data_IF_809357942142
#
_entry.id   IF_809357942142
#
_cell.length_a   1.000
_cell.length_b   1.000
_cell.length_c   1.000
_cell.angle_alpha   90.00
_cell.angle_beta   90.00
_cell.angle_gamma   90.00
#
_symmetry.space_group_name_H-M   'P 1'
#
loop_
_entity.id
_entity.type
_entity.pdbx_description
1 polymer ?
#
# COMPACT_ATOMS: atom_id res chain seq x y z
N UNK A 1 -11.84 -3.67 -12.58
CA UNK A 1 -11.59 -3.26 -11.83
C UNK A 1 -11.07 -4.98 -10.96
N UNK A 2 -10.51 -4.08 -9.40
CA UNK A 2 -9.45 -4.80 -8.66
C UNK A 2 -10.01 -4.79 -6.95
N UNK A 3 -10.00 -6.45 -6.44
CA UNK A 3 -10.96 -6.11 -5.68
C UNK A 3 -9.41 -6.14 -3.97
N UNK A 4 -9.76 -5.00 -3.84
CA UNK A 4 -8.24 -4.92 -2.76
C UNK A 4 -9.25 -4.02 -1.06
N UNK A 5 -10.58 -4.54 -0.99
CA UNK A 5 -11.19 -4.47 0.21
C UNK A 5 -10.45 -5.58 1.46
N UNK A 6 -10.39 -4.61 2.14
CA UNK A 6 -9.81 -4.91 3.75
C UNK A 6 -8.76 -3.75 4.57
N UNK A 7 -8.25 -4.98 5.48
CA UNK A 7 -7.14 -3.75 5.95
C UNK A 7 -7.29 -2.14 6.26
N UNK A 8 -6.62 -1.95 6.83
CA UNK A 8 -6.83 -0.21 7.50
C UNK A 8 -6.92 0.87 6.49
N UNK A 9 -7.39 2.37 6.91
CA UNK A 9 -6.95 3.52 6.63
C UNK A 9 -5.48 3.64 7.39
N UNK A 10 -4.96 4.29 6.56
CA UNK A 10 -3.78 4.77 7.26
C UNK A 10 -3.21 5.26 8.66
N UNK A 11 -4.17 6.65 8.51
CA UNK A 11 -4.38 7.38 9.83
C UNK A 11 -5.91 8.12 9.88
N UNK A 12 -6.33 9.06 10.50
CA UNK A 12 -6.98 9.37 10.90
C UNK A 12 -7.52 9.77 9.01
N UNK A 13 -7.16 9.98 7.64
CA UNK A 13 -7.75 9.92 6.75
C UNK A 13 -8.17 8.53 5.92
N UNK A 14 -8.98 7.82 4.71
CA UNK A 14 -9.31 6.84 4.30
C UNK A 14 -8.79 6.47 3.08
N UNK A 15 -7.06 6.84 3.30
CA UNK A 15 -6.12 6.51 2.76
C UNK A 15 -5.59 5.21 3.62
N UNK A 16 -5.23 4.17 2.29
CA UNK A 16 -4.63 2.86 2.54
C UNK A 16 -2.62 3.16 1.79
N UNK A 17 -1.86 3.56 2.75
CA UNK A 17 -0.51 3.32 2.06
C UNK A 17 -0.11 2.19 2.20
N UNK A 18 0.34 1.06 1.61
CA UNK A 18 0.90 0.06 1.54
C UNK A 18 2.48 -0.03 2.09
N UNK A 19 3.13 1.28 1.87
CA UNK A 19 4.30 1.54 2.95
C UNK A 19 4.32 0.90 4.42
N UNK A 20 3.43 1.95 5.16
CA UNK A 20 3.14 1.64 6.26
C UNK A 20 2.02 0.69 7.12
N UNK A 21 1.18 0.46 5.99
CA UNK A 21 0.10 -0.86 6.18
C UNK A 21 1.31 -2.53 6.52
N UNK A 22 2.22 -2.85 5.21
CA UNK A 22 3.09 -3.59 4.96
C UNK A 22 4.19 -3.92 6.38
N UNK A 23 4.80 -2.46 6.68
CA UNK A 23 5.39 -2.46 8.14
C UNK A 23 4.95 -2.58 9.35
N UNK A 24 3.61 -2.37 9.33
CA UNK A 24 2.95 -2.65 10.17
C UNK A 24 2.08 -3.75 10.71
N UNK A 25 2.04 -4.44 9.54
CA UNK A 25 1.68 -5.80 9.18
C UNK A 25 2.32 -6.98 9.87
N UNK A 26 4.11 -6.61 9.19
CA UNK A 26 5.20 -7.23 9.65
C UNK A 26 5.82 -6.47 11.52
N UNK A 27 5.96 -5.93 11.66
CA UNK A 27 5.81 -5.21 12.98
C UNK A 27 4.92 -5.80 14.17
N UNK A 28 4.11 -5.99 13.88
CA UNK A 28 3.01 -6.74 14.70
C UNK A 28 2.91 -8.29 15.03
N UNK A 29 3.40 -8.61 13.80
CA UNK A 29 4.01 -10.43 13.89
C UNK A 29 4.74 -10.39 14.54
N UNK A 30 5.88 -9.77 14.95
CA UNK A 30 6.78 -9.93 15.38
C UNK A 30 6.51 -9.88 17.08
N UNK A 31 5.49 -9.15 17.06
CA UNK A 31 5.47 -8.88 18.61
C UNK A 31 4.74 -10.16 19.90
N UNK A 32 5.14 -10.27 20.22
CA UNK A 32 4.89 -11.56 21.39
C UNK A 32 3.27 -10.95 22.31
N UNK A 33 2.00 -11.39 21.63
CA UNK A 33 0.96 -11.24 22.12
C UNK A 33 -0.23 -11.65 21.22
N UNK A 34 -1.17 -11.51 21.56
CA UNK A 34 -2.79 -12.15 21.20
C UNK A 34 -3.43 -11.10 20.26
N UNK A 35 -3.11 -9.59 21.06
CA UNK A 35 -4.04 -8.94 20.48
C UNK A 35 -3.41 -8.13 19.22
N UNK A 36 -1.59 -8.16 19.30
CA UNK A 36 -0.94 -8.09 18.39
C UNK A 36 -1.01 -8.81 17.23
N UNK A 37 -1.16 -9.86 17.26
CA UNK A 37 -1.05 -10.81 16.44
C UNK A 37 -2.74 -10.82 15.71
N UNK A 38 -3.86 -10.60 16.63
CA UNK A 38 -4.70 -10.53 15.61
C UNK A 38 -4.85 -9.42 14.83
N UNK A 39 -3.92 -8.44 15.01
CA UNK A 39 -4.19 -7.06 14.54
C UNK A 39 -3.24 -7.31 12.97
N UNK A 40 -2.26 -8.06 13.29
CA UNK A 40 -1.45 -8.81 12.16
C UNK A 40 -2.33 -9.50 11.48
N UNK A 41 -3.25 -10.51 11.53
CA UNK A 41 -3.78 -11.51 11.06
C UNK A 41 -5.33 -10.32 10.12
N UNK A 42 -5.59 -9.17 10.48
CA UNK A 42 -6.34 -8.14 9.71
C UNK A 42 -5.87 -7.35 8.69
N UNK A 43 -4.63 -6.88 8.96
CA UNK A 43 -4.02 -6.57 8.15
C UNK A 43 -3.44 -7.18 6.98
N UNK A 44 -2.79 -8.71 6.63
CA UNK A 44 -2.62 -9.24 6.08
C UNK A 44 -3.11 -9.65 4.94
N UNK A 45 -4.04 -9.90 4.83
CA UNK A 45 -5.11 -10.07 3.85
C UNK A 45 -5.09 -8.83 2.45
N UNK A 46 -4.87 -7.79 3.07
CA UNK A 46 -4.87 -6.77 2.53
C UNK A 46 -3.75 -6.74 1.37
N UNK A 47 -2.40 -7.25 2.30
CA UNK A 47 -1.05 -7.14 1.29
C UNK A 47 -0.93 -8.30 0.37
N UNK A 48 -1.33 -9.62 0.58
CA UNK A 48 -1.78 -10.90 0.25
C UNK A 48 -2.69 -10.29 -1.67
N UNK A 49 -3.65 -8.96 -1.37
CA UNK A 49 -4.40 -8.83 -3.05
C UNK A 49 -3.67 -7.87 -3.28
N UNK A 50 -2.55 -7.14 -3.18
CA UNK A 50 -1.60 -6.33 -3.73
C UNK A 50 -0.81 -6.89 -4.87
N UNK A 51 -0.73 -7.72 -4.51
CA UNK A 51 0.21 -8.45 -5.77
C UNK A 51 -0.78 -9.74 -6.63
N UNK A 52 -1.61 -9.45 -7.55
CA UNK A 52 -2.44 -9.89 -8.04
C UNK A 52 -1.63 -10.92 -9.28
N UNK A 53 -0.94 -10.91 -9.53
CA UNK A 53 -0.04 -11.00 -10.68
C UNK A 53 1.71 -10.91 -10.26
N UNK A 54 2.53 -11.70 -11.16
CA UNK A 54 3.64 -12.47 -10.23
C UNK A 54 3.98 -10.51 -11.36
N UNK A 55 4.30 -9.74 -11.96
CA UNK A 55 4.86 -8.56 -12.12
C UNK A 55 4.11 -6.96 -11.70
N UNK A 56 2.82 -7.14 -10.75
CA UNK A 56 2.10 -6.00 -10.76
C UNK A 56 1.92 -6.07 -9.00
N UNK A 57 2.35 -4.74 -8.21
CA UNK A 57 1.88 -4.37 -6.71
C UNK A 57 1.55 -3.12 -6.86
N UNK A 58 0.44 -2.56 -5.81
CA UNK A 58 -0.18 -1.87 -5.54
C UNK A 58 0.30 -1.13 -4.34
N UNK A 59 1.10 0.52 -4.48
CA UNK A 59 1.33 0.90 -3.29
C UNK A 59 0.63 1.57 -2.93
N UNK A 60 -0.81 1.82 -3.21
CA UNK A 60 -1.90 3.00 -2.86
C UNK A 60 -3.19 2.49 -2.97
N UNK A 61 -4.30 2.69 -1.74
CA UNK A 61 -5.61 2.68 -2.21
C UNK A 61 -5.96 4.26 -1.76
N UNK A 62 -7.08 4.36 -2.61
CA UNK A 62 -7.24 6.21 -2.86
C UNK A 62 -6.03 7.12 -3.05
N UNK A 63 -6.45 8.45 -2.63
CA UNK A 63 -5.23 9.47 -2.66
C UNK A 63 -5.82 10.51 -2.01
N UNK A 64 -4.97 11.40 -2.05
CA UNK A 64 -5.34 12.97 -1.53
C UNK A 64 -6.60 13.57 -1.69
N UNK A 65 -7.56 13.09 -2.82
CA UNK A 65 -9.00 13.58 -3.00
C UNK A 65 -9.70 13.30 -1.84
N UNK A 66 -9.59 12.29 -0.83
CA UNK A 66 -10.18 12.32 0.23
C UNK A 66 -10.24 13.42 1.63
N UNK A 67 -8.93 14.15 1.55
CA UNK A 67 -9.07 15.30 2.40
C UNK A 67 -9.50 16.12 2.13
N UNK A 68 -10.30 16.44 0.85
CA UNK A 68 -11.30 17.68 0.75
C UNK A 68 -12.40 18.02 1.33
N UNK A 69 -12.78 19.14 1.99
CA UNK A 69 -13.59 19.30 2.98
C UNK A 69 -15.31 19.15 2.05
N UNK A 70 -16.15 18.96 2.55
CA UNK A 70 -16.41 18.45 4.05
C UNK A 70 -15.62 17.28 4.53
N UNK A 71 -15.26 16.91 5.56
CA UNK A 71 -14.95 15.92 6.00
C UNK A 71 -16.15 15.07 7.13
N UNK A 72 -16.58 13.80 6.47
CA UNK A 72 -17.79 13.31 7.65
C UNK A 72 -16.94 11.74 8.45
N UNK A 73 -18.42 11.31 8.54
CA UNK A 73 -17.55 9.94 8.86
C UNK A 73 -17.46 8.80 7.87
N UNK A 74 -16.94 7.80 7.92
CA UNK A 74 -16.32 6.86 7.19
C UNK A 74 -17.71 5.87 6.47
N UNK A 75 -18.83 6.09 6.64
CA UNK A 75 -19.63 5.70 6.06
C UNK A 75 -20.71 6.80 4.98
N UNK A 76 -20.26 7.75 5.23
CA UNK A 76 -20.74 9.16 5.06
C UNK A 76 -19.56 9.66 3.95
N UNK A 77 -18.83 8.58 3.73
CA UNK A 77 -17.80 9.00 2.54
C UNK A 77 -18.33 9.19 1.06
N UNK A 78 -18.20 10.37 0.57
CA UNK A 78 -18.65 10.87 -0.95
C UNK A 78 -17.66 11.36 -2.01
N UNK A 79 -16.25 11.24 -1.62
CA UNK A 79 -14.91 11.46 -2.16
C UNK A 79 -15.22 10.81 -3.60
N UNK A 80 -14.51 12.21 -4.35
CA UNK A 80 -14.89 11.63 -6.00
C UNK A 80 -13.85 11.19 -6.70
N UNK A 81 -12.94 10.09 -6.57
CA UNK A 81 -11.90 9.35 -7.52
C UNK A 81 -11.93 9.73 -8.55
N UNK A 82 -13.07 10.25 -9.60
CA UNK A 82 -12.83 10.39 -11.28
C UNK A 82 -14.44 9.36 -11.75
N UNK A 83 -14.82 8.80 -10.44
CA UNK A 83 -16.06 8.12 -11.10
C UNK A 83 -17.49 7.98 -10.25
N UNK A 84 -17.63 9.43 -10.00
CA UNK A 84 -18.88 10.26 -9.07
C UNK A 84 -18.66 10.29 -7.54
N UNK A 85 -19.50 10.82 -6.89
CA UNK A 85 -19.32 10.75 -5.91
C UNK A 85 -19.81 9.74 -4.61
N UNK A 86 -18.66 9.12 -3.94
CA UNK A 86 -18.72 7.95 -3.22
C UNK A 86 -18.70 6.43 -4.38
N UNK A 87 -18.32 6.64 -5.21
CA UNK A 87 -17.85 5.84 -6.46
C UNK A 87 -16.49 4.40 -5.83
N UNK A 88 -16.33 3.59 -6.63
CA UNK A 88 -14.75 3.15 -6.23
C UNK A 88 -13.43 4.14 -6.39
N UNK A 89 -12.52 3.59 -5.09
CA UNK A 89 -11.71 4.54 -4.56
C UNK A 89 -10.44 4.16 -6.03
N UNK A 90 -9.83 4.93 -6.66
CA UNK A 90 -8.56 4.97 -7.16
C UNK A 90 -7.30 3.64 -6.22
N UNK A 91 -6.79 2.78 -7.04
CA UNK A 91 -5.63 2.00 -6.72
C UNK A 91 -4.88 2.31 -8.04
N UNK A 92 -3.63 2.79 -7.01
CA UNK A 92 -1.85 2.85 -7.86
C UNK A 92 -1.17 1.81 -7.92
N UNK A 93 -1.13 1.12 -8.50
CA UNK A 93 -0.08 0.46 -9.09
C UNK A 93 1.42 0.89 -8.73
N UNK A 94 2.44 0.25 -7.96
CA UNK A 94 4.02 0.70 -8.01
C UNK A 94 4.56 0.58 -9.40
N UNK A 95 4.85 2.03 -10.59
CA UNK A 95 5.33 2.04 -11.51
C UNK A 95 6.74 1.79 -11.82
N UNK A 96 7.70 1.62 -10.84
CA UNK A 96 9.11 1.74 -10.94
C UNK A 96 9.47 3.07 -11.49
N UNK A 97 8.53 4.11 -11.47
CA UNK A 97 9.13 5.35 -12.37
C UNK A 97 8.23 6.54 -11.57
N UNK A 98 8.81 7.69 -11.94
CA UNK A 98 7.68 8.97 -10.63
C UNK A 98 6.83 8.82 -11.76
N UNK A 99 5.45 9.29 -10.45
CA UNK A 99 4.20 9.08 -11.04
C UNK A 99 3.29 10.00 -10.28
N UNK A 100 1.91 10.01 -10.76
CA UNK A 100 1.27 10.90 -10.28
C UNK A 100 0.43 11.46 -11.71
N UNK A 101 -0.48 12.59 -11.24
CA UNK A 101 -1.17 13.27 -12.81
C UNK A 101 -0.91 14.69 -13.00
N UNK A 102 -0.97 15.31 -11.56
CA UNK A 102 -0.46 17.19 -11.74
C UNK A 102 0.95 16.71 -11.20
N UNK A 103 1.29 16.09 -9.84
CA UNK A 103 2.32 16.20 -9.00
C UNK A 103 2.94 14.83 -9.17
N UNK A 104 4.15 14.71 -9.28
CA UNK A 104 5.38 13.18 -9.47
C UNK A 104 5.73 13.45 -8.13
N UNK A 105 5.69 11.52 -7.24
CA UNK A 105 6.71 10.99 -6.61
C UNK A 105 8.06 10.82 -7.17
N UNK A 106 9.21 10.63 -6.21
CA UNK A 106 10.07 10.22 -6.93
C UNK A 106 10.70 8.68 -7.21
N UNK A 107 9.50 7.74 -7.48
CA UNK A 107 9.82 6.42 -7.17
C UNK A 107 10.49 5.75 -8.30
N UNK A 108 11.89 5.22 -7.67
CA UNK A 108 12.87 4.34 -8.83
C UNK A 108 12.91 3.20 -9.00
N UNK A 109 11.99 2.16 -8.29
CA UNK A 109 11.72 1.10 -8.23
C UNK A 109 10.51 0.33 -7.87
N UNK A 110 10.10 -1.14 -7.48
CA UNK A 110 9.08 -1.47 -6.58
C UNK A 110 9.79 -2.54 -5.52
N UNK A 111 11.29 -2.35 -5.24
CA UNK A 111 11.80 -3.36 -4.58
C UNK A 111 11.53 -2.86 -3.06
N UNK A 112 11.96 -1.92 -2.30
CA UNK A 112 11.94 -1.10 -1.12
C UNK A 112 10.12 -1.53 -0.96
N UNK A 113 9.04 -1.73 -1.63
CA UNK A 113 7.38 -2.09 -1.23
C UNK A 113 7.59 -3.87 -1.23
N UNK A 114 8.12 -4.32 -2.13
CA UNK A 114 7.92 -5.52 -2.93
C UNK A 114 8.47 -6.29 -1.75
N UNK A 115 9.72 -6.34 -1.22
CA UNK A 115 10.69 -6.65 -0.06
C UNK A 115 9.79 -6.46 1.19
N UNK A 116 9.25 -5.39 1.28
CA UNK A 116 8.62 -5.63 2.75
C UNK A 116 7.42 -6.52 2.66
N UNK A 117 6.97 -6.32 1.65
CA UNK A 117 5.58 -7.47 1.61
C UNK A 117 5.65 -8.65 1.66
N UNK A 118 7.04 -8.70 1.09
CA UNK A 118 7.63 -10.21 0.97
C UNK A 118 7.89 -10.51 2.79
N UNK A 119 8.13 -10.01 3.21
CA UNK A 119 8.32 -9.88 4.31
C UNK A 119 7.78 -10.14 5.49
N UNK A 120 6.54 -9.45 5.17
CA UNK A 120 5.11 -9.25 6.15
C UNK A 120 4.50 -10.65 5.83
N UNK A 121 4.55 -10.99 4.23
CA UNK A 121 3.68 -12.49 4.17
C UNK A 121 4.36 -14.24 4.36
N UNK A 122 6.19 -13.70 4.19
CA UNK A 122 6.59 -14.64 5.38
C UNK A 122 6.53 -14.88 6.55
N UNK A 123 6.69 -13.17 7.44
CA UNK A 123 5.89 -14.03 8.66
C UNK A 123 4.96 -14.51 9.22
N UNK A 124 3.86 -13.68 8.32
CA UNK A 124 2.35 -14.32 8.32
C UNK A 124 1.80 -16.09 8.00
N UNK A 125 3.02 -16.20 6.99
CA UNK A 125 3.21 -17.92 6.71
C UNK A 125 3.00 -18.18 5.24
N UNK A 126 2.30 -16.73 4.48
CA UNK A 126 1.95 -17.34 3.30
C UNK A 126 3.22 -16.65 2.11
N UNK A 127 4.49 -18.48 2.31
CA UNK A 127 5.51 -18.56 1.76
C UNK A 127 5.65 -18.52 0.70
N UNK A 128 4.54 -18.38 -0.73
CA UNK A 128 4.32 -18.73 -1.87
C UNK A 128 3.99 -17.06 -1.81
N UNK A 129 3.38 -16.73 -1.58
CA UNK A 129 2.47 -15.04 -2.15
C UNK A 129 4.77 -14.12 -1.85
N UNK A 130 4.86 -14.58 -0.21
CA UNK A 130 6.04 -13.95 -0.22
C UNK A 130 7.21 -14.18 -1.23
N UNK A 131 7.46 -15.49 -1.48
CA UNK A 131 8.58 -15.75 -2.97
C UNK A 131 8.57 -14.83 -4.35
N UNK A 132 7.20 -14.77 -4.31
CA UNK A 132 6.38 -14.03 -5.29
C UNK A 132 7.13 -12.32 -5.41
N UNK A 133 6.31 -11.98 -4.02
CA UNK A 133 6.96 -10.65 -3.77
C UNK A 133 8.25 -10.16 -4.10
N UNK A 134 8.99 -11.45 -3.38
CA UNK A 134 10.65 -11.22 -3.16
C UNK A 134 11.47 -11.03 -4.64
N UNK A 135 10.51 -12.12 -5.70
CA UNK A 135 11.34 -12.10 -6.77
C UNK A 135 10.86 -10.87 -7.73
N UNK A 136 9.84 -10.13 -7.32
CA UNK A 136 9.25 -8.83 -8.21
C UNK A 136 10.50 -7.33 -7.20
N UNK A 137 10.83 -7.91 -5.92
CA UNK A 137 11.51 -6.92 -5.49
C UNK A 137 12.71 -7.08 -6.16
N UNK A 138 13.47 -8.17 -6.56
CA UNK A 138 14.71 -8.37 -6.72
C UNK A 138 14.95 -8.05 -8.59
N UNK A 139 13.72 -8.36 -9.31
CA UNK A 139 13.40 -8.00 -10.32
C UNK A 139 13.61 -6.05 -10.94
N UNK A 140 13.34 -6.05 -9.79
CA UNK A 140 12.80 -4.50 -9.75
C UNK A 140 13.72 -3.21 -8.96
N UNK A 141 14.69 -2.86 -9.10
CA UNK A 141 15.70 -2.70 -8.15
C UNK A 141 15.04 -0.84 -7.50
N UNK A 142 15.14 -0.29 -6.66
CA UNK A 142 14.94 1.03 -6.66
C UNK A 142 13.47 0.97 -5.21
N UNK A 143 12.96 2.48 -4.89
CA UNK A 143 12.18 2.85 -4.08
C UNK A 143 10.42 2.85 -4.52
N UNK A 144 9.58 2.30 -4.36
CA UNK A 144 7.91 2.74 -4.91
C UNK A 144 7.42 3.76 -3.46
N UNK A 145 7.06 4.74 -3.70
CA UNK A 145 6.91 5.66 -3.35
C UNK A 145 4.52 5.89 -3.21
N UNK A 146 4.61 6.35 -2.33
CA UNK A 146 2.83 6.91 -2.73
C UNK A 146 2.85 7.31 -3.65
N UNK A 147 1.46 7.66 -4.20
CA UNK A 147 0.92 8.75 -5.66
C UNK A 147 0.11 10.48 -4.97
N UNK A 148 0.67 11.34 -5.28
CA UNK A 148 0.60 12.25 -5.19
C UNK A 148 -0.42 12.69 -6.04
N UNK A 149 -2.10 13.59 -5.72
CA UNK A 149 -2.88 13.46 -6.79
C UNK A 149 -3.30 15.59 -7.37
N UNK A 150 -3.43 16.17 -5.82
CA UNK A 150 -3.93 17.04 -5.51
C UNK A 150 -2.73 18.23 -4.90
N UNK A 151 -2.00 17.51 -4.36
CA UNK A 151 -1.27 18.34 -3.46
C UNK A 151 0.51 17.55 -3.65
N UNK A 152 1.27 18.57 -3.54
CA UNK A 152 2.66 17.99 -3.54
C UNK A 152 3.10 16.66 -2.78
N UNK A 153 2.64 16.43 -1.70
CA UNK A 153 2.92 15.04 -0.41
C UNK A 153 2.58 13.63 -0.57
N UNK A 154 3.53 13.28 -0.61
CA UNK A 154 3.70 11.55 -0.40
C UNK A 154 4.48 11.05 0.46
N UNK A 155 4.35 9.88 0.99
CA UNK A 155 5.19 9.26 1.64
C UNK A 155 6.01 8.57 0.73
N UNK A 156 7.63 8.96 1.04
CA UNK A 156 8.80 8.39 0.36
C UNK A 156 9.50 7.88 0.88
N UNK A 157 10.51 7.06 0.23
CA UNK A 157 11.18 6.41 0.61
C UNK A 157 12.86 6.60 0.22
N UNK A 158 13.82 6.16 0.79
CA UNK A 158 15.22 6.81 0.63
C UNK A 158 15.96 5.43 -0.04
N UNK A 159 15.87 3.86 0.07
CA UNK A 159 16.45 2.98 0.02
C UNK A 159 15.26 2.06 -0.23
N UNK A 160 15.82 0.86 -0.56
CA UNK A 160 15.16 -0.21 -1.09
C UNK A 160 16.05 -1.39 -0.29
N UNK A 161 17.42 -1.38 0.05
CA UNK A 161 18.13 -2.09 0.39
C UNK A 161 17.89 -2.52 2.10
N UNK A 162 16.79 -1.81 3.01
CA UNK A 162 16.76 -2.43 4.25
C UNK A 162 15.37 -3.47 4.27
N UNK A 163 14.79 -3.70 2.98
CA UNK A 163 13.30 -4.08 2.71
C UNK A 163 13.93 -5.61 2.06
N UNK A 164 15.59 -5.47 1.51
CA UNK A 164 15.69 -7.05 0.98
C UNK A 164 16.29 -7.65 1.60
#
# INVERSE_FOLDING_TARGET
KVDLVGGWHDAADRLKHMITTSYCVAALKLVRGEAAQAEARHGAPLIRKLHPKPDVIYVQIGDDRDHRPPQTLWHDDRSDYGHGPGGPRSAWPATGKPEGPKYKNASTGKASLAGRCAAAMALTGDVETARSMYRLAESSPGVAMSVPVLAPHYYGESSDLDDL
#
